data_IF_239331906417
#
_entry.id   IF_239331906417
#
_cell.length_a   1.000
_cell.length_b   1.000
_cell.length_c   1.000
_cell.angle_alpha   90.00
_cell.angle_beta   90.00
_cell.angle_gamma   90.00
#
_symmetry.space_group_name_H-M   'P 1'
#
loop_
_entity.id
_entity.type
_entity.pdbx_description
1 polymer ?
#
# COMPACT_ATOMS: atom_id res chain seq x y z
N UNK A 1 -1.18 17.78 10.08
CA UNK A 1 -0.46 16.46 10.11
C UNK A 1 1.03 16.97 10.10
N UNK A 2 1.79 16.63 10.95
CA UNK A 2 3.56 16.69 10.63
C UNK A 2 4.04 16.19 9.42
N UNK A 3 4.92 16.41 9.06
CA UNK A 3 5.18 16.19 7.60
C UNK A 3 6.17 15.01 8.11
N UNK A 4 6.64 15.14 9.53
CA UNK A 4 7.53 14.12 9.94
C UNK A 4 6.80 13.11 10.66
N UNK A 5 5.79 12.80 10.54
CA UNK A 5 4.90 11.73 11.22
C UNK A 5 5.64 10.37 10.88
N UNK A 6 5.60 9.28 11.47
CA UNK A 6 5.84 8.32 11.18
C UNK A 6 4.91 7.13 10.50
N UNK A 7 5.08 7.08 9.15
CA UNK A 7 4.38 5.64 8.48
C UNK A 7 2.68 5.44 9.42
N UNK A 8 3.26 4.51 10.33
CA UNK A 8 2.37 4.34 11.52
C UNK A 8 1.28 5.20 12.07
N UNK A 9 2.12 6.44 11.90
CA UNK A 9 1.02 7.71 12.72
C UNK A 9 0.29 8.20 11.63
N UNK A 10 0.85 7.96 10.31
CA UNK A 10 0.18 8.69 8.96
C UNK A 10 -1.00 7.39 9.02
N UNK A 11 -0.73 6.31 8.81
CA UNK A 11 -2.24 5.22 8.72
C UNK A 11 -3.07 5.31 9.49
N UNK A 12 -2.94 5.64 10.94
CA UNK A 12 -4.05 5.43 12.17
C UNK A 12 -4.47 7.12 11.88
N UNK A 13 -3.93 8.38 11.52
CA UNK A 13 -4.92 8.99 10.99
C UNK A 13 -5.49 9.48 10.10
N UNK A 14 -5.20 7.81 8.68
CA UNK A 14 -6.34 7.87 7.72
C UNK A 14 -7.45 7.14 7.96
N UNK A 15 -6.89 5.92 8.83
CA UNK A 15 -7.68 5.32 9.46
C UNK A 15 -8.85 5.94 10.53
N UNK A 16 -8.76 6.91 11.22
CA UNK A 16 -9.34 7.77 12.02
C UNK A 16 -10.22 8.80 10.81
N UNK A 17 -9.87 9.17 9.49
CA UNK A 17 -10.40 10.07 8.88
C UNK A 17 -9.86 11.65 8.92
N UNK A 18 -8.95 11.74 10.18
CA UNK A 18 -8.46 12.85 10.35
C UNK A 18 -7.29 13.22 9.21
N UNK A 19 -6.99 12.11 8.57
CA UNK A 19 -5.88 12.81 6.97
C UNK A 19 -6.73 11.72 5.54
N UNK A 20 -6.91 13.16 4.90
CA UNK A 20 -7.76 12.88 4.11
C UNK A 20 -7.41 13.48 2.41
N UNK A 21 -5.44 14.33 2.34
CA UNK A 21 -4.92 14.81 1.44
C UNK A 21 -4.10 13.73 0.90
N UNK A 22 -3.20 14.55 0.01
CA UNK A 22 -2.61 13.68 -0.45
C UNK A 22 -1.13 13.14 0.30
N UNK A 23 -0.39 12.25 0.09
CA UNK A 23 1.02 11.44 1.02
C UNK A 23 2.28 12.83 0.91
N UNK A 24 1.58 13.30 -0.27
CA UNK A 24 3.33 13.87 -0.96
C UNK A 24 4.36 14.24 0.32
N UNK A 25 5.40 14.27 0.08
CA UNK A 25 6.10 14.99 1.38
C UNK A 25 6.02 14.46 2.74
N UNK A 26 5.38 13.46 2.85
CA UNK A 26 4.85 13.10 4.61
C UNK A 26 6.23 11.86 4.36
N UNK A 27 6.44 11.23 6.17
CA UNK A 27 6.96 10.45 6.16
C UNK A 27 8.45 9.90 5.72
N UNK A 28 9.08 11.05 5.48
CA UNK A 28 10.36 11.00 4.58
C UNK A 28 11.76 9.74 4.97
N UNK A 29 12.28 9.03 3.99
CA UNK A 29 12.99 8.15 4.53
C UNK A 29 12.13 6.85 4.52
N UNK A 30 10.98 7.10 3.95
CA UNK A 30 9.89 5.96 3.67
C UNK A 30 9.28 5.43 2.46
N UNK A 31 9.26 4.34 1.82
CA UNK A 31 8.80 4.12 0.65
C UNK A 31 6.99 4.39 0.76
N UNK A 32 6.43 4.89 -0.27
CA UNK A 32 5.25 5.51 -0.82
C UNK A 32 5.13 4.43 -2.19
N UNK A 33 4.14 3.97 -2.01
CA UNK A 33 3.67 2.62 -3.20
C UNK A 33 2.58 2.94 -3.73
N UNK A 34 2.01 2.60 -4.86
CA UNK A 34 0.84 2.50 -5.71
C UNK A 34 0.27 0.92 -5.16
N UNK A 35 -1.25 0.90 -5.07
CA UNK A 35 -1.88 -0.09 -4.62
C UNK A 35 -2.87 -0.47 -5.93
N UNK A 36 -3.25 -1.61 -6.59
CA UNK A 36 -3.76 -2.27 -7.22
C UNK A 36 -4.68 -3.52 -6.66
N UNK A 37 -5.87 -2.98 -6.84
CA UNK A 37 -6.57 -4.05 -6.18
C UNK A 37 -7.98 -4.78 -7.68
N UNK A 38 -7.32 -6.10 -7.33
CA UNK A 38 -8.45 -6.76 -8.16
C UNK A 38 -9.37 -8.19 -7.90
N UNK A 39 -10.32 -8.63 -8.72
CA UNK A 39 -10.52 -9.98 -8.69
C UNK A 39 -9.78 -10.92 -8.56
N UNK A 40 -9.85 -12.16 -7.85
CA UNK A 40 -9.17 -12.89 -7.93
C UNK A 40 -8.97 -13.81 -9.57
N UNK A 41 -9.64 -13.53 -10.36
CA UNK A 41 -9.78 -13.78 -11.49
C UNK A 41 -8.43 -12.92 -12.46
N UNK A 42 -8.12 -12.07 -11.93
CA UNK A 42 -7.89 -11.51 -12.71
C UNK A 42 -6.01 -10.98 -11.78
N UNK A 43 -5.93 -11.60 -10.71
CA UNK A 43 -4.32 -11.50 -9.89
C UNK A 43 -3.57 -12.26 -10.70
N UNK A 44 -3.43 -13.42 -11.07
CA UNK A 44 -2.44 -14.14 -11.42
C UNK A 44 -1.86 -13.79 -13.19
N UNK A 45 -2.64 -13.44 -13.67
CA UNK A 45 -2.64 -12.48 -14.96
C UNK A 45 -1.84 -11.56 -14.60
N UNK A 46 -2.16 -10.43 -13.63
CA UNK A 46 -1.55 -8.75 -13.54
C UNK A 46 -0.19 -9.41 -12.78
N UNK A 47 -0.41 -10.58 -11.81
CA UNK A 47 0.89 -10.77 -11.47
C UNK A 47 1.98 -11.13 -12.36
N UNK A 48 2.35 -12.02 -13.13
CA UNK A 48 2.68 -12.15 -14.58
C UNK A 48 2.94 -11.08 -15.20
N UNK A 49 2.35 -10.36 -15.33
CA UNK A 49 2.83 -8.71 -16.47
C UNK A 49 3.59 -7.74 -15.20
N UNK A 50 3.58 -7.91 -14.10
CA UNK A 50 4.40 -6.89 -13.41
C UNK A 50 5.91 -7.78 -13.66
N UNK A 51 5.45 -9.33 -13.31
CA UNK A 51 6.80 -10.00 -13.34
C UNK A 51 7.66 -9.70 -14.66
N UNK A 52 6.56 -9.74 -15.80
CA UNK A 52 7.55 -9.40 -17.12
C UNK A 52 7.79 -8.00 -17.52
N UNK A 53 7.92 -7.32 -16.64
CA UNK A 53 7.57 -5.31 -16.13
C UNK A 53 8.01 -4.98 -14.90
N UNK A 54 9.48 -5.74 -14.78
CA UNK A 54 9.82 -5.15 -13.49
C UNK A 54 9.94 -3.58 -13.12
N UNK A 55 10.85 -3.17 -14.07
CA UNK A 55 11.25 -1.63 -14.08
C UNK A 55 9.89 -0.48 -14.10
N UNK A 56 8.79 -1.00 -14.78
CA UNK A 56 7.76 0.25 -14.57
C UNK A 56 6.96 -0.72 -13.53
N UNK A 57 6.93 -2.04 -13.41
CA UNK A 57 5.83 -2.19 -12.08
C UNK A 57 6.82 -3.22 -11.19
N UNK A 58 7.37 -2.02 -10.18
CA UNK A 58 8.11 -2.90 -9.31
C UNK A 58 7.26 -3.39 -8.01
N UNK A 59 6.89 -4.70 -8.38
CA UNK A 59 6.04 -5.20 -6.98
C UNK A 59 7.11 -5.45 -5.54
N UNK A 60 6.24 -5.02 -4.79
CA UNK A 60 6.67 -4.13 -3.32
C UNK A 60 5.84 -5.69 -2.31
N UNK A 61 5.18 -6.17 -2.63
CA UNK A 61 4.32 -7.29 -1.97
C UNK A 61 3.13 -7.43 -2.68
N UNK A 62 2.46 -8.77 -2.46
CA UNK A 62 0.74 -9.24 -2.57
C UNK A 62 0.30 -9.91 -0.97
N UNK A 63 -0.94 -9.72 -1.28
CA UNK A 63 -1.54 -9.75 -0.03
C UNK A 63 -1.68 -11.44 -0.08
N UNK A 64 -2.04 -12.17 1.45
CA UNK A 64 -1.28 -13.96 1.67
C UNK A 64 -2.37 -14.58 0.89
N UNK A 65 -3.75 -13.46 0.49
CA UNK A 65 -4.51 -14.75 -0.07
C UNK A 65 -5.68 -13.60 -0.47
N UNK A 66 -6.84 -14.28 -1.52
CA UNK A 66 -7.80 -13.04 -2.02
C UNK A 66 -8.84 -12.60 -0.87
N UNK A 67 -8.81 -11.50 -0.59
CA UNK A 67 -9.60 -10.55 0.41
C UNK A 67 -8.93 -10.88 1.73
N UNK A 68 -8.11 -11.08 1.55
CA UNK A 68 -7.00 -10.36 3.21
C UNK A 68 -6.17 -9.22 2.80
N UNK A 69 -6.84 -8.26 3.30
CA UNK A 69 -6.34 -7.20 3.09
C UNK A 69 -5.24 -6.53 4.10
N UNK A 70 -4.16 -7.69 4.58
CA UNK A 70 -3.14 -7.18 5.85
C UNK A 70 -1.69 -7.31 4.41
N UNK A 71 -0.57 -6.71 4.49
CA UNK A 71 0.48 -6.72 4.06
C UNK A 71 1.32 -7.43 5.37
N UNK A 72 1.81 -8.48 5.98
CA UNK A 72 2.64 -8.89 6.51
C UNK A 72 4.22 -8.48 6.38
N UNK A 73 4.84 -8.33 5.16
CA UNK A 73 6.31 -8.17 4.95
C UNK A 73 6.46 -6.82 4.84
N UNK A 74 5.58 -5.83 4.74
CA UNK A 74 5.70 -4.09 5.43
C UNK A 74 5.03 -3.54 5.87
N UNK A 75 4.89 -4.48 7.59
CA UNK A 75 4.45 -4.08 8.55
C UNK A 75 2.81 -4.34 9.40
N UNK A 76 2.68 -3.71 9.82
CA UNK A 76 0.79 -3.76 10.60
C UNK A 76 0.55 -2.26 9.58
N UNK A 77 -0.17 -3.31 8.23
CA UNK A 77 -1.01 -2.34 7.54
C UNK A 77 -2.33 -2.85 7.09
N UNK A 78 -3.80 -2.14 6.74
CA UNK A 78 -4.48 -2.49 6.67
C UNK A 78 -5.38 -1.66 5.70
N UNK A 79 -5.07 -2.66 4.29
CA UNK A 79 -5.56 -1.53 3.02
C UNK A 79 -6.83 -1.20 2.90
N UNK A 80 -7.91 -1.52 3.99
CA UNK A 80 -9.43 -1.02 3.70
C UNK A 80 -9.11 0.67 4.01
N UNK A 81 -8.21 0.70 5.17
CA UNK A 81 -8.76 2.13 6.21
C UNK A 81 -7.17 3.07 5.57
N UNK A 82 -6.19 2.08 5.44
CA UNK A 82 -4.67 3.02 5.85
C UNK A 82 -4.47 4.01 4.50
N UNK A 83 -5.08 4.55 3.68
CA UNK A 83 -5.38 5.26 2.46
C UNK A 83 -5.48 6.50 2.79
#
# INVERSE_FOLDING_TARGET
MDRHATPAALRAAMRSGAFTDNTSGFAPGHVQCNLVVLPEAWAGDFLRFCQANPKPCPLLAVSPSPGDPTLPALGDIDLRDDL
#
